data_IF_692108372989
#
_entry.id   IF_692108372989
#
_cell.length_a   1.000
_cell.length_b   1.000
_cell.length_c   1.000
_cell.angle_alpha   90.00
_cell.angle_beta   90.00
_cell.angle_gamma   90.00
#
_symmetry.space_group_name_H-M   'P 1'
#
loop_
_entity.id
_entity.type
_entity.pdbx_description
1 polymer ?
#
# COMPACT_ATOMS: atom_id res chain seq x y z
N UNK A 1 2.94 -13.87 -59.20
CA UNK A 1 3.80 -13.37 -58.36
C UNK A 1 3.99 -14.25 -57.01
N UNK A 2 5.00 -13.72 -56.91
CA UNK A 2 6.02 -14.48 -56.06
C UNK A 2 5.86 -13.89 -54.18
N UNK A 3 5.50 -14.11 -53.23
CA UNK A 3 5.57 -13.29 -52.05
C UNK A 3 7.07 -13.34 -51.52
N UNK A 4 7.64 -11.93 -51.87
CA UNK A 4 9.18 -11.58 -50.99
C UNK A 4 9.10 -11.81 -49.71
N UNK A 5 9.63 -12.88 -48.97
CA UNK A 5 10.08 -12.82 -47.81
C UNK A 5 10.68 -11.67 -47.60
N UNK A 6 10.12 -11.47 -45.88
CA UNK A 6 11.38 -10.20 -45.30
C UNK A 6 12.09 -11.18 -44.32
N UNK A 7 13.51 -11.02 -44.15
CA UNK A 7 14.44 -11.70 -43.47
C UNK A 7 13.77 -10.57 -42.43
N UNK A 8 13.94 -11.43 -41.02
CA UNK A 8 14.25 -10.56 -39.48
C UNK A 8 15.36 -10.45 -39.71
N UNK A 9 15.66 -8.76 -39.29
CA UNK A 9 17.32 -8.34 -38.60
C UNK A 9 17.03 -9.34 -37.58
N UNK A 10 18.28 -9.77 -36.99
CA UNK A 10 18.69 -10.26 -35.41
C UNK A 10 18.90 -9.00 -34.96
N UNK A 11 18.04 -9.34 -33.80
CA UNK A 11 18.26 -7.61 -32.88
C UNK A 11 19.66 -8.09 -32.04
N UNK A 12 20.48 -6.97 -32.32
CA UNK A 12 22.14 -7.40 -31.48
C UNK A 12 21.73 -7.64 -30.18
N UNK A 13 22.31 -8.04 -29.05
CA UNK A 13 22.20 -8.08 -27.54
C UNK A 13 23.33 -7.05 -27.65
N UNK A 14 22.91 -6.20 -27.37
CA UNK A 14 23.69 -5.19 -26.91
C UNK A 14 24.44 -5.53 -25.33
N UNK A 15 25.58 -6.03 -25.34
CA UNK A 15 26.40 -6.88 -24.57
C UNK A 15 26.74 -5.22 -23.38
N UNK A 16 26.25 -5.29 -22.07
CA UNK A 16 26.77 -4.49 -21.12
C UNK A 16 28.37 -4.55 -21.13
N UNK A 17 29.43 -3.83 -21.04
CA UNK A 17 30.77 -4.08 -21.04
C UNK A 17 30.89 -3.99 -19.66
N UNK A 18 30.21 -4.18 -18.43
CA UNK A 18 30.78 -4.18 -16.93
C UNK A 18 29.93 -4.99 -16.40
N UNK A 19 30.81 -6.51 -16.55
CA UNK A 19 30.92 -7.15 -15.15
C UNK A 19 31.72 -6.46 -13.74
N UNK A 20 31.37 -5.63 -13.32
CA UNK A 20 31.60 -4.92 -12.14
C UNK A 20 31.39 -5.58 -11.15
N UNK A 21 31.50 -6.32 -10.25
CA UNK A 21 30.26 -6.98 -9.43
C UNK A 21 30.21 -6.01 -7.89
N UNK A 22 31.07 -4.90 -7.68
CA UNK A 22 31.14 -4.01 -6.93
C UNK A 22 30.00 -2.65 -7.11
N UNK A 23 30.02 -2.53 -8.92
CA UNK A 23 28.51 -1.73 -9.07
C UNK A 23 27.41 -2.53 -8.88
N UNK A 24 27.27 -3.42 -9.52
CA UNK A 24 26.03 -4.55 -9.34
C UNK A 24 25.38 -4.40 -7.72
N UNK A 25 26.25 -4.14 -6.52
CA UNK A 25 26.56 -3.85 -5.48
C UNK A 25 25.85 -2.80 -4.79
N UNK A 26 26.27 -1.98 -5.89
CA UNK A 26 25.23 -0.59 -5.27
C UNK A 26 24.31 -0.19 -5.39
N UNK A 27 23.16 -0.93 -6.72
CA UNK A 27 22.27 -1.18 -7.16
C UNK A 27 21.01 -1.51 -6.42
N UNK A 28 20.09 -0.49 -5.58
CA UNK A 28 19.02 -1.11 -4.22
C UNK A 28 17.95 -0.91 -5.26
N UNK A 29 17.31 -2.18 -4.95
CA UNK A 29 15.85 -2.10 -5.62
C UNK A 29 14.71 -1.54 -4.82
N UNK A 30 13.56 -0.63 -5.61
CA UNK A 30 12.59 -0.88 -4.37
C UNK A 30 11.32 -1.72 -4.69
N UNK A 31 10.80 -2.06 -3.60
CA UNK A 31 9.45 -2.85 -3.95
C UNK A 31 8.95 -1.77 -2.93
N UNK A 32 8.02 -1.30 -3.37
CA UNK A 32 7.05 -0.30 -3.58
C UNK A 32 5.40 -1.02 -3.29
N UNK A 33 4.90 -0.71 -1.93
CA UNK A 33 3.61 -2.00 -1.85
C UNK A 33 2.61 -0.82 -1.50
N UNK A 34 1.40 -0.39 -2.85
CA UNK A 34 0.27 0.33 -2.70
C UNK A 34 -0.59 -0.01 -1.90
N UNK A 35 -1.10 -1.16 -1.67
CA UNK A 35 -2.35 -1.98 -1.11
C UNK A 35 -2.91 -2.37 -2.36
N UNK A 36 -3.96 -2.09 -2.25
CA UNK A 36 -5.41 -1.66 -2.11
C UNK A 36 -5.54 -1.92 -0.43
N UNK A 37 -6.59 -0.75 -0.04
CA UNK A 37 -7.06 -1.02 0.93
C UNK A 37 -7.79 -2.13 1.48
N UNK A 38 -7.69 -3.05 2.71
CA UNK A 38 -8.76 -4.36 3.00
C UNK A 38 -8.06 -5.67 2.26
N UNK A 39 -7.06 -5.43 1.85
CA UNK A 39 -6.33 -6.79 1.22
C UNK A 39 -5.30 -7.10 1.92
N UNK A 40 -5.48 -6.91 3.61
CA UNK A 40 -4.36 -7.92 4.74
C UNK A 40 -3.37 -6.83 4.66
N UNK A 41 -3.05 -5.56 4.39
CA UNK A 41 -1.49 -4.93 4.80
C UNK A 41 -1.14 -4.83 6.05
N UNK A 42 -2.21 -5.12 7.06
CA UNK A 42 -2.27 -4.39 8.31
C UNK A 42 -1.23 -6.09 8.72
N UNK A 43 -1.64 -6.99 8.45
CA UNK A 43 -0.87 -8.39 8.48
C UNK A 43 0.17 -8.66 7.77
N UNK A 44 0.72 -7.98 6.75
CA UNK A 44 1.67 -7.66 5.83
C UNK A 44 2.41 -6.96 6.54
N UNK A 45 2.70 -5.72 7.28
CA UNK A 45 3.58 -4.84 7.71
C UNK A 45 3.20 -5.12 9.37
N UNK A 46 2.88 -5.50 9.78
CA UNK A 46 3.06 -6.35 10.97
C UNK A 46 4.30 -7.61 10.88
N UNK A 47 3.91 -8.46 9.60
CA UNK A 47 5.17 -9.39 9.95
C UNK A 47 6.22 -8.27 9.20
N UNK A 48 6.78 -7.76 8.15
CA UNK A 48 7.54 -7.19 7.85
C UNK A 48 8.11 -6.18 9.12
N UNK A 49 7.44 -5.24 9.84
CA UNK A 49 8.29 -4.84 11.00
C UNK A 49 8.22 -5.34 12.15
N UNK A 50 8.25 -6.23 12.49
CA UNK A 50 7.88 -7.44 13.13
C UNK A 50 9.95 -8.16 13.23
N UNK A 51 10.05 -8.23 11.71
CA UNK A 51 11.36 -9.38 11.23
C UNK A 51 12.31 -8.39 10.52
N UNK A 52 12.39 -6.80 10.90
CA UNK A 52 13.54 -5.91 10.12
C UNK A 52 14.80 -6.90 10.37
N UNK A 53 15.14 -7.07 11.53
CA UNK A 53 16.71 -8.06 11.61
C UNK A 53 16.62 -9.35 10.90
N UNK A 54 15.36 -9.84 10.95
CA UNK A 54 15.74 -10.84 9.67
C UNK A 54 15.82 -10.51 8.12
N UNK A 55 14.80 -9.47 7.60
CA UNK A 55 15.19 -8.75 6.71
C UNK A 55 16.62 -8.19 6.23
N UNK A 56 17.25 -7.93 7.24
CA UNK A 56 18.47 -7.26 6.75
C UNK A 56 19.32 -7.79 6.58
N UNK A 57 19.20 -9.22 7.49
CA UNK A 57 20.57 -9.97 7.60
C UNK A 57 20.14 -10.84 6.25
N UNK A 58 19.32 -10.59 5.29
CA UNK A 58 19.10 -11.38 3.98
C UNK A 58 19.24 -10.48 2.99
N UNK A 59 19.11 -9.23 3.19
CA UNK A 59 19.89 -8.30 2.02
C UNK A 59 18.45 -7.36 1.84
N UNK A 60 17.75 -7.31 2.35
CA UNK A 60 15.96 -6.90 2.51
C UNK A 60 16.40 -5.53 3.73
N UNK A 61 15.72 -4.37 3.19
CA UNK A 61 15.76 -3.37 4.17
C UNK A 61 14.06 -2.66 3.95
N UNK A 62 13.63 -2.72 5.42
CA UNK A 62 11.99 -2.20 5.28
C UNK A 62 12.30 -1.22 6.18
N UNK A 63 11.60 -0.10 5.69
CA UNK A 63 11.47 1.27 6.13
C UNK A 63 11.54 1.93 7.58
N UNK A 64 11.73 2.56 8.32
CA UNK A 64 11.66 3.39 9.38
C UNK A 64 11.16 4.24 9.19
N UNK A 65 11.91 5.36 8.91
CA UNK A 65 12.03 7.14 8.80
C UNK A 65 10.51 7.10 8.38
N UNK A 66 10.19 6.37 7.16
CA UNK A 66 8.48 7.05 6.88
C UNK A 66 7.63 6.47 7.34
N UNK A 67 7.62 5.75 8.74
CA UNK A 67 6.59 5.37 9.64
C UNK A 67 7.35 3.57 10.26
N UNK A 68 7.37 3.30 11.74
CA UNK A 68 7.72 2.47 12.16
C UNK A 68 6.64 1.04 11.92
N UNK A 69 5.86 0.92 11.43
CA UNK A 69 4.85 0.12 11.12
C UNK A 69 4.73 -0.01 9.66
N UNK A 70 4.21 1.76 8.73
CA UNK A 70 3.79 1.45 7.68
C UNK A 70 4.29 2.77 7.25
N UNK A 71 4.73 3.08 5.67
CA UNK A 71 5.03 4.11 5.30
C UNK A 71 4.22 5.40 4.97
N UNK A 72 3.19 5.70 6.42
CA UNK A 72 2.22 6.56 6.12
C UNK A 72 2.24 8.07 5.90
N UNK A 73 3.63 8.18 6.26
CA UNK A 73 4.20 9.85 6.54
C UNK A 73 5.10 9.67 5.04
N UNK A 74 5.48 8.70 3.88
CA UNK A 74 6.00 8.91 2.93
C UNK A 74 4.73 9.26 1.91
N UNK A 75 3.79 8.75 2.14
CA UNK A 75 2.15 8.69 1.39
C UNK A 75 1.45 9.92 1.47
N UNK A 76 1.55 10.56 2.76
CA UNK A 76 1.46 11.90 3.32
C UNK A 76 1.81 12.81 2.93
N UNK A 77 3.39 12.90 2.63
CA UNK A 77 4.32 13.97 1.66
C UNK A 77 3.98 14.06 0.23
N UNK A 78 3.23 13.41 -0.47
CA UNK A 78 2.87 12.94 -1.88
C UNK A 78 1.40 13.28 -1.82
N UNK A 79 0.23 13.37 -0.92
CA UNK A 79 -0.83 13.99 -0.76
C UNK A 79 -0.97 15.19 -0.55
N UNK A 80 -1.80 16.17 -1.70
CA UNK A 80 -2.35 17.73 -1.57
C UNK A 80 -2.84 17.72 -0.58
N UNK A 81 -2.65 18.96 0.04
CA UNK A 81 -2.60 19.82 1.31
C UNK A 81 -4.47 20.12 1.41
N UNK A 82 -5.15 19.89 0.53
CA UNK A 82 -6.85 20.49 -0.14
C UNK A 82 -7.32 19.27 0.42
N UNK A 83 -6.83 18.02 0.38
CA UNK A 83 -7.54 16.49 0.77
C UNK A 83 -7.92 15.96 2.38
N UNK A 84 -7.86 17.04 3.27
CA UNK A 84 -8.26 16.61 4.28
C UNK A 84 -7.82 15.14 5.41
N UNK A 85 -6.46 15.12 4.80
CA UNK A 85 -5.87 13.98 4.88
C UNK A 85 -5.84 13.85 6.69
N UNK A 86 -5.85 12.48 7.26
CA UNK A 86 -6.27 12.34 8.83
C UNK A 86 -4.71 12.90 9.40
N UNK A 87 -3.61 12.11 8.37
CA UNK A 87 -2.39 12.53 9.25
C UNK A 87 -1.82 13.64 8.93
N UNK A 88 -2.26 14.51 8.06
CA UNK A 88 -1.84 15.98 8.07
C UNK A 88 -2.70 16.50 8.79
N UNK A 89 -4.10 16.33 9.15
CA UNK A 89 -4.48 17.08 10.13
C UNK A 89 -4.30 16.48 11.60
N UNK A 90 -3.68 14.80 11.89
CA UNK A 90 -2.99 15.30 13.04
C UNK A 90 -2.29 15.64 13.28
N UNK A 91 -1.08 16.03 12.57
CA UNK A 91 0.01 16.21 12.86
C UNK A 91 -0.13 18.03 12.57
N UNK A 92 -0.97 18.83 12.07
CA UNK A 92 -1.33 20.03 12.07
C UNK A 92 -0.37 20.66 10.99
N UNK A 93 -0.32 19.83 10.17
CA UNK A 93 0.28 20.32 9.20
C UNK A 93 -0.63 20.63 7.59
N UNK A 94 -1.63 21.85 8.08
CA UNK A 94 -2.45 22.06 7.50
C UNK A 94 -1.87 23.29 6.56
N UNK A 95 -0.97 23.98 7.14
CA UNK A 95 -0.11 25.76 6.64
C UNK A 95 0.84 25.07 5.33
N UNK A 96 0.62 25.69 4.16
CA UNK A 96 1.87 25.45 2.91
C UNK A 96 2.97 25.32 3.76
N UNK A 97 3.76 26.37 4.47
CA UNK A 97 5.05 26.33 4.54
C UNK A 97 5.56 25.43 5.32
N UNK A 98 5.08 25.50 6.55
CA UNK A 98 4.49 24.05 7.33
C UNK A 98 5.03 22.64 6.93
N UNK A 99 3.76 22.41 6.26
CA UNK A 99 4.14 21.16 5.60
C UNK A 99 5.24 20.82 4.35
N UNK A 100 5.86 21.89 3.81
CA UNK A 100 6.84 21.70 3.07
C UNK A 100 7.78 21.68 3.61
N UNK A 101 8.26 22.32 4.92
CA UNK A 101 9.76 22.27 6.40
C UNK A 101 9.40 20.36 6.24
N UNK A 102 8.18 20.08 6.57
CA UNK A 102 8.19 19.12 7.58
C UNK A 102 8.52 17.90 5.87
N UNK A 103 7.52 17.77 4.78
CA UNK A 103 8.30 16.91 3.58
C UNK A 103 9.81 16.87 3.69
N UNK A 104 10.34 18.22 3.51
CA UNK A 104 11.84 18.26 3.38
C UNK A 104 12.72 17.82 4.10
N UNK A 105 12.37 17.95 5.76
CA UNK A 105 12.78 16.93 6.49
C UNK A 105 12.90 15.50 6.68
N UNK A 106 11.10 14.64 5.99
CA UNK A 106 10.92 13.71 6.05
C UNK A 106 11.81 13.35 4.74
N UNK A 107 11.96 13.87 3.69
CA UNK A 107 12.68 13.21 2.35
C UNK A 107 13.90 12.79 2.70
N UNK A 108 14.76 13.71 3.37
CA UNK A 108 16.04 13.81 3.76
C UNK A 108 16.38 12.52 4.98
N UNK A 109 15.70 12.32 5.92
CA UNK A 109 15.70 11.39 6.88
C UNK A 109 15.68 10.27 5.94
N UNK A 110 14.42 9.93 5.23
CA UNK A 110 14.75 8.50 4.60
C UNK A 110 15.92 8.58 3.50
N UNK A 111 15.96 9.74 2.66
CA UNK A 111 17.35 9.41 1.85
C UNK A 111 18.23 8.81 2.93
N UNK A 112 19.07 9.79 4.01
CA UNK A 112 19.79 8.63 5.08
C UNK A 112 20.02 7.46 5.41
N UNK A 113 18.42 6.80 5.21
CA UNK A 113 18.22 5.42 6.03
C UNK A 113 18.48 4.76 4.43
N UNK A 114 18.10 5.38 3.49
CA UNK A 114 18.47 4.79 2.36
C UNK A 114 20.08 4.23 2.07
N UNK A 115 20.66 5.58 2.16
CA UNK A 115 22.29 5.68 2.03
C UNK A 115 22.90 4.68 2.56
N UNK A 116 22.40 4.70 4.36
CA UNK A 116 23.08 3.76 5.38
C UNK A 116 22.81 1.86 4.89
N UNK A 117 21.23 2.20 4.37
CA UNK A 117 20.90 0.48 4.37
C UNK A 117 21.59 -0.03 3.08
N UNK A 118 22.11 0.83 2.01
CA UNK A 118 22.55 0.31 0.70
C UNK A 118 24.11 -0.47 1.02
N UNK A 119 24.30 -0.44 2.64
CA UNK A 119 26.36 -0.59 2.95
C UNK A 119 25.74 -2.20 3.01
N UNK A 120 24.79 -2.75 3.34
CA UNK A 120 24.03 -4.15 3.56
C UNK A 120 22.85 -4.89 2.91
N UNK A 121 22.17 -4.49 2.17
CA UNK A 121 20.82 -4.36 1.45
C UNK A 121 20.65 -4.31 0.35
N UNK A 122 20.55 -4.95 -0.93
CA UNK A 122 20.47 -4.76 -1.95
C UNK A 122 18.87 -4.53 -2.72
N UNK A 123 17.71 -4.69 -1.50
CA UNK A 123 16.68 -4.13 -1.72
C UNK A 123 15.77 -3.55 -0.67
N UNK A 124 14.84 -2.76 -0.49
CA UNK A 124 14.31 -1.90 -0.24
C UNK A 124 12.36 -2.66 0.02
N UNK A 125 11.78 -2.35 1.26
CA UNK A 125 10.30 -2.18 1.16
C UNK A 125 9.77 -0.94 1.61
N UNK A 126 9.16 -0.37 0.81
CA UNK A 126 8.19 0.67 1.28
C UNK A 126 6.57 0.09 1.28
N UNK A 127 6.10 -0.07 2.38
CA UNK A 127 4.66 -0.79 2.12
C UNK A 127 3.60 0.42 3.28
N UNK A 128 2.49 0.54 2.37
CA UNK A 128 1.27 1.47 2.86
C UNK A 128 -0.07 1.43 1.64
N UNK A 129 -1.09 1.04 2.04
CA UNK A 129 -2.05 1.29 1.50
C UNK A 129 -2.74 2.44 1.37
N UNK A 130 -1.68 3.55 1.94
CA UNK A 130 -2.41 5.22 1.43
C UNK A 130 -1.68 6.12 0.41
N UNK A 131 -0.75 4.86 0.11
CA UNK A 131 0.02 5.27 -1.45
C UNK A 131 -1.55 4.68 -2.31
N UNK A 132 -2.49 4.24 -2.30
CA UNK A 132 -3.42 3.35 -3.56
C UNK A 132 -4.88 4.84 -3.09
N UNK A 133 -5.20 5.10 -1.42
CA UNK A 133 -5.97 6.01 -0.99
C UNK A 133 -6.13 7.08 -1.31
N UNK A 134 -4.56 7.91 -1.17
CA UNK A 134 -4.22 8.76 -0.94
C UNK A 134 -3.55 9.48 -1.94
N UNK A 135 -3.00 9.12 -2.89
CA UNK A 135 -1.94 9.66 -3.63
C UNK A 135 -2.86 9.22 -5.17
N UNK A 136 -3.85 10.41 -5.17
CA UNK A 136 -4.64 9.93 -6.49
C UNK A 136 -5.12 10.56 -7.81
N UNK A 137 -3.75 11.67 -7.53
CA UNK A 137 -3.28 12.78 -8.99
C UNK A 137 -2.36 11.80 -9.62
N UNK A 138 -2.58 11.97 -11.11
CA UNK A 138 -1.70 11.52 -12.03
C UNK A 138 -0.09 12.45 -11.78
N UNK A 139 -0.05 13.74 -11.31
CA UNK A 139 0.66 14.20 -10.63
C UNK A 139 1.49 14.02 -9.07
N UNK A 140 0.83 13.54 -8.70
CA UNK A 140 1.34 13.20 -7.19
C UNK A 140 1.88 11.97 -7.18
N UNK A 141 1.30 11.13 -8.45
CA UNK A 141 2.31 9.86 -8.04
C UNK A 141 3.41 9.86 -8.99
N UNK A 142 3.26 11.15 -10.03
CA UNK A 142 4.83 11.33 -11.00
C UNK A 142 5.76 12.06 -9.85
N UNK A 143 5.02 12.64 -8.78
CA UNK A 143 6.40 12.93 -7.89
C UNK A 143 6.80 12.32 -7.08
N UNK A 144 5.75 11.40 -6.59
CA UNK A 144 6.69 10.25 -5.90
C UNK A 144 7.50 9.24 -6.57
N UNK A 145 7.12 8.79 -8.24
CA UNK A 145 7.90 8.02 -8.67
C UNK A 145 9.27 8.93 -9.27
N UNK A 146 9.57 10.13 -9.18
CA UNK A 146 10.48 11.28 -9.44
C UNK A 146 11.16 11.23 -8.51
N UNK A 147 11.08 11.23 -7.15
CA UNK A 147 11.63 11.18 -5.69
C UNK A 147 12.31 9.68 -5.50
N UNK A 148 11.42 8.61 -6.46
CA UNK A 148 11.81 7.22 -5.63
C UNK A 148 12.69 6.73 -6.66
N UNK A 149 12.84 7.29 -8.32
CA UNK A 149 13.76 7.10 -9.16
C UNK A 149 15.11 8.07 -8.93
N UNK A 150 15.49 9.01 -8.20
CA UNK A 150 16.63 9.64 -7.39
C UNK A 150 17.29 8.56 -6.68
N UNK A 151 16.30 7.73 -5.82
CA UNK A 151 16.89 6.60 -4.90
C UNK A 151 17.59 5.60 -5.16
N UNK A 152 16.17 4.92 -6.14
CA UNK A 152 16.31 3.26 -6.51
C UNK A 152 16.57 3.32 -8.23
N UNK A 153 17.21 2.49 -8.92
CA UNK A 153 17.65 1.89 -9.81
C UNK A 153 16.83 0.97 -10.09
N UNK A 154 16.17 0.02 -9.49
CA UNK A 154 15.15 -0.20 -10.20
C UNK A 154 13.70 -0.46 -9.27
N UNK A 155 12.28 0.11 -9.51
CA UNK A 155 11.43 0.10 -8.51
C UNK A 155 10.25 -0.93 -8.87
N UNK A 156 10.24 -1.84 -8.38
CA UNK A 156 8.77 -2.85 -8.25
C UNK A 156 7.58 -2.12 -7.49
N UNK A 157 5.98 -2.22 -8.09
CA UNK A 157 5.27 -1.43 -7.31
C UNK A 157 4.45 -3.02 -7.85
N UNK A 158 4.33 -2.88 -6.23
CA UNK A 158 3.08 -4.28 -5.72
C UNK A 158 2.06 -3.77 -5.25
N UNK A 159 0.49 -4.40 -6.06
CA UNK A 159 -0.88 -3.68 -5.72
C UNK A 159 -1.40 -5.22 -5.94
N UNK A 160 -1.83 -5.28 -4.85
CA UNK A 160 -2.97 -6.44 -4.08
C UNK A 160 -4.23 -6.23 -4.79
N UNK A 161 -5.43 -6.21 -5.48
CA UNK A 161 -6.32 -6.25 -5.65
C UNK A 161 -7.78 -7.41 -5.40
N UNK A 162 -8.58 -6.55 -4.15
CA UNK A 162 -9.78 -7.29 -3.93
C UNK A 162 -10.78 -7.46 -4.87
N UNK A 163 -11.90 -8.22 -4.75
CA UNK A 163 -13.31 -8.33 -5.57
C UNK A 163 -13.93 -7.23 -4.58
N UNK A 164 -14.36 -6.15 -5.41
CA UNK A 164 -15.06 -4.76 -5.19
C UNK A 164 -16.23 -5.03 -4.42
N UNK A 165 -16.96 -6.15 -4.06
CA UNK A 165 -17.88 -6.71 -3.52
C UNK A 165 -17.71 -6.94 -2.21
N UNK A 166 -16.65 -7.52 -1.75
CA UNK A 166 -15.75 -8.31 -0.34
C UNK A 166 -14.89 -6.98 -0.16
N UNK A 167 -14.63 -5.74 -0.69
CA UNK A 167 -13.58 -5.03 -0.22
C UNK A 167 -14.86 -3.80 0.42
N UNK A 168 -16.01 -3.63 -0.29
CA UNK A 168 -17.34 -2.82 0.35
C UNK A 168 -17.95 -3.66 1.48
N UNK A 169 -17.86 -4.80 1.67
CA UNK A 169 -18.72 -5.18 2.85
C UNK A 169 -17.38 -5.11 3.84
N UNK A 170 -15.74 -5.30 3.77
CA UNK A 170 -15.12 -4.92 4.46
C UNK A 170 -15.34 -3.69 5.17
N UNK A 171 -15.24 -2.68 4.35
CA UNK A 171 -15.26 -1.66 4.96
C UNK A 171 -16.62 -1.06 5.32
N UNK A 172 -18.02 -1.89 5.12
CA UNK A 172 -18.93 -1.41 6.11
C UNK A 172 -18.62 -2.15 7.19
N UNK A 173 -18.06 -3.15 7.92
CA UNK A 173 -17.93 -3.50 8.82
C UNK A 173 -16.93 -3.17 9.68
N UNK A 174 -15.73 -2.69 9.04
CA UNK A 174 -15.08 -1.38 9.85
C UNK A 174 -16.02 0.17 9.88
N UNK A 175 -16.61 0.67 9.33
CA UNK A 175 -17.37 1.85 9.76
C UNK A 175 -18.37 1.23 10.48
N UNK A 176 -19.14 -0.06 10.30
CA UNK A 176 -20.35 -0.10 11.66
C UNK A 176 -18.94 -0.30 13.05
N UNK A 177 -17.79 -0.72 13.66
CA UNK A 177 -17.36 -0.78 14.11
C UNK A 177 -16.61 0.72 14.82
N UNK A 178 -16.26 1.33 13.61
CA UNK A 178 -15.86 2.71 13.81
C UNK A 178 -17.18 3.79 14.35
N UNK A 179 -18.12 3.14 14.34
CA UNK A 179 -19.91 3.82 14.85
C UNK A 179 -20.37 4.47 14.20
N UNK A 180 -20.10 4.41 12.72
CA UNK A 180 -20.69 4.93 11.89
C UNK A 180 -22.60 4.46 11.96
N UNK A 181 -23.47 5.42 12.14
CA UNK A 181 -24.98 5.10 11.68
C UNK A 181 -25.30 3.94 10.63
N UNK A 182 -24.83 4.55 9.59
CA UNK A 182 -24.90 3.88 8.20
C UNK A 182 -24.00 3.13 7.39
N UNK A 183 -25.00 2.45 6.36
CA UNK A 183 -23.64 1.06 5.61
C UNK A 183 -23.25 2.12 4.09
N UNK A 184 -22.53 2.14 3.93
CA UNK A 184 -21.83 3.12 3.28
C UNK A 184 -21.72 2.26 2.15
N UNK A 185 -22.26 1.60 1.05
CA UNK A 185 -21.88 1.08 0.11
C UNK A 185 -21.51 1.88 -1.14
N UNK A 186 -20.55 1.51 -1.72
CA UNK A 186 -20.15 2.15 -3.31
C UNK A 186 -21.06 2.59 -4.08
N UNK A 187 -21.35 4.04 -4.23
CA UNK A 187 -22.55 4.43 -5.25
C UNK A 187 -22.03 4.67 -6.58
N UNK A 188 -22.45 3.75 -7.57
CA UNK A 188 -22.32 3.89 -8.83
C UNK A 188 -22.50 5.71 -8.98
N UNK A 189 -21.70 6.07 -9.90
CA UNK A 189 -22.17 7.58 -10.62
C UNK A 189 -23.28 7.45 -11.90
N UNK A 190 -23.98 8.09 -12.17
CA UNK A 190 -24.76 8.69 -12.82
C UNK A 190 -24.64 8.18 -14.45
N UNK A 191 -23.13 8.57 -14.54
CA UNK A 191 -22.15 8.17 -15.89
C UNK A 191 -21.41 6.72 -16.20
N UNK A 192 -21.79 6.10 -14.58
CA UNK A 192 -21.21 4.66 -14.29
C UNK A 192 -19.73 4.62 -13.67
N UNK A 193 -19.40 6.02 -13.22
CA UNK A 193 -18.18 5.67 -12.95
C UNK A 193 -17.72 4.87 -11.63
N UNK A 194 -17.35 4.39 -10.76
CA UNK A 194 -16.92 3.73 -9.61
C UNK A 194 -16.33 4.74 -8.81
N UNK A 195 -16.48 4.65 -7.48
CA UNK A 195 -15.89 5.42 -6.55
C UNK A 195 -14.24 4.85 -6.75
N UNK A 196 -13.67 6.05 -6.37
CA UNK A 196 -11.45 6.07 -6.68
C UNK A 196 -11.27 4.50 -6.19
N UNK A 197 -11.96 4.30 -4.74
CA UNK A 197 -10.87 3.49 -4.18
C UNK A 197 -11.80 1.94 -5.07
N UNK A 198 -12.62 1.82 -5.94
CA UNK A 198 -13.39 0.74 -6.50
C UNK A 198 -12.92 1.06 -7.93
N UNK A 199 -12.23 1.77 -8.65
CA UNK A 199 -11.94 2.07 -9.85
C UNK A 199 -10.77 1.69 -9.78
N UNK A 200 -10.50 0.27 -10.22
CA UNK A 200 -8.80 -0.33 -10.53
C UNK A 200 -8.49 -0.06 -11.36
N UNK A 201 -9.19 -0.18 -12.97
CA UNK A 201 -8.78 0.68 -14.04
C UNK A 201 -7.92 1.44 -13.95
N UNK A 202 -8.82 2.86 -13.41
CA UNK A 202 -7.79 4.18 -13.07
C UNK A 202 -6.53 4.24 -12.82
N UNK A 203 -6.94 3.63 -10.85
CA UNK A 203 -5.74 3.33 -10.08
C UNK A 203 -4.36 3.01 -10.99
N UNK A 204 -4.67 1.50 -11.49
CA UNK A 204 -3.83 0.98 -12.34
C UNK A 204 -2.81 1.43 -13.12
N UNK A 205 -3.75 2.50 -14.24
CA UNK A 205 -3.48 3.21 -15.48
C UNK A 205 -2.66 4.32 -14.90
N UNK A 206 -2.87 5.11 -13.64
CA UNK A 206 -1.94 5.88 -13.22
C UNK A 206 -1.02 5.76 -12.97
N UNK A 207 -0.65 4.66 -11.95
CA UNK A 207 0.65 3.83 -11.58
C UNK A 207 1.40 3.37 -12.67
N UNK A 208 1.02 3.00 -13.88
CA UNK A 208 1.69 2.33 -14.95
C UNK A 208 2.25 3.20 -15.73
N UNK A 209 1.47 4.83 -16.20
CA UNK A 209 1.66 5.90 -16.40
C UNK A 209 3.27 6.06 -15.69
N UNK A 210 3.02 6.67 -14.52
CA UNK A 210 4.18 6.84 -13.59
C UNK A 210 5.19 6.49 -13.09
N UNK A 211 5.19 4.75 -13.32
CA UNK A 211 6.57 3.95 -12.97
C UNK A 211 6.97 3.09 -14.63
N UNK A 212 5.83 3.25 -15.40
CA UNK A 212 6.06 1.84 -16.49
C UNK A 212 5.27 0.89 -16.01
N UNK A 213 4.66 0.16 -17.25
CA UNK A 213 3.77 -1.01 -16.98
C UNK A 213 4.34 -2.28 -16.76
N UNK A 214 5.64 -2.23 -16.92
CA UNK A 214 6.43 -3.63 -16.76
C UNK A 214 6.78 -3.08 -15.01
N UNK A 215 6.84 -2.42 -14.54
CA UNK A 215 7.10 -1.93 -13.33
C UNK A 215 5.92 -2.80 -12.55
N UNK A 216 4.64 -2.69 -12.62
CA UNK A 216 4.03 -3.15 -11.99
C UNK A 216 3.33 -4.33 -12.09
N UNK A 217 3.54 -4.60 -10.47
CA UNK A 217 2.98 -6.58 -9.81
C UNK A 217 1.61 -6.53 -9.30
N UNK A 218 1.01 -7.11 -9.85
CA UNK A 218 -0.70 -6.96 -9.43
C UNK A 218 -1.10 -8.08 -9.10
N UNK A 219 -0.91 -8.32 -7.96
CA UNK A 219 -1.63 -9.82 -6.97
C UNK A 219 -3.31 -9.44 -6.92
N UNK A 220 -3.77 -10.84 -6.66
CA UNK A 220 -5.15 -11.11 -6.19
C UNK A 220 -5.56 -11.76 -4.97
N UNK A 221 -5.95 -10.80 -4.21
CA UNK A 221 -6.56 -11.20 -2.62
C UNK A 221 -7.48 -11.94 -2.37
N UNK A 222 -7.37 -12.88 -2.61
CA UNK A 222 -8.26 -14.10 -1.95
C UNK A 222 -8.56 -14.88 -0.66
N UNK A 223 -8.72 -14.90 0.29
CA UNK A 223 -8.41 -15.65 1.34
C UNK A 223 -7.80 -17.12 1.15
N UNK A 224 -8.66 -17.68 -0.30
CA UNK A 224 -8.80 -18.62 -0.27
C UNK A 224 -7.64 -19.06 -1.18
N UNK A 225 -6.99 -18.22 -1.90
CA UNK A 225 -6.32 -18.55 -3.27
C UNK A 225 -4.45 -17.89 -3.22
N UNK A 226 -4.48 -17.64 -2.25
CA UNK A 226 -2.91 -16.93 -2.03
C UNK A 226 -2.14 -18.33 -1.49
N UNK A 227 -1.06 -18.37 -1.96
CA UNK A 227 -0.20 -19.57 -1.82
C UNK A 227 -0.40 -19.65 0.10
N UNK A 228 -0.36 -20.84 0.79
CA UNK A 228 -0.50 -20.82 2.03
C UNK A 228 -1.96 -20.01 2.93
N UNK A 229 -2.84 -19.35 1.74
CA UNK A 229 -3.84 -18.95 2.48
C UNK A 229 -3.71 -17.37 3.23
N UNK A 230 -2.23 -16.65 2.88
CA UNK A 230 -2.02 -15.37 3.52
C UNK A 230 -0.89 -14.43 2.70
N UNK A 231 -1.56 -13.15 2.75
CA UNK A 231 -0.64 -12.20 2.04
C UNK A 231 0.79 -12.00 2.31
N UNK A 232 0.91 -12.47 3.66
CA UNK A 232 2.61 -12.64 4.33
C UNK A 232 3.53 -14.09 3.37
N UNK A 233 2.79 -14.79 3.03
CA UNK A 233 3.64 -15.98 2.36
C UNK A 233 3.33 -15.77 0.89
N UNK A 234 2.54 -15.28 0.31
CA UNK A 234 2.16 -14.79 -0.86
C UNK A 234 3.53 -13.59 -1.18
N UNK A 235 3.61 -12.67 -0.49
CA UNK A 235 4.86 -11.32 -0.52
C UNK A 235 5.59 -12.20 -0.63
N UNK A 236 5.99 -13.02 0.70
CA UNK A 236 7.51 -13.23 0.76
C UNK A 236 8.03 -14.11 -0.30
N UNK A 237 7.11 -14.95 -1.33
CA UNK A 237 7.14 -16.02 -1.99
C UNK A 237 8.03 -14.96 -3.49
N UNK A 238 6.94 -14.30 -3.51
CA UNK A 238 6.69 -13.64 -5.00
C UNK A 238 7.30 -12.46 -5.08
N UNK A 239 7.69 -11.37 -3.95
CA UNK A 239 8.20 -10.12 -4.21
C UNK A 239 9.54 -10.38 -3.55
N UNK A 240 9.85 -11.28 -2.50
CA UNK A 240 11.00 -11.05 -1.89
C UNK A 240 12.05 -12.20 -1.97
N UNK A 241 11.74 -13.35 -2.30
CA UNK A 241 12.60 -14.83 -2.17
C UNK A 241 13.20 -14.77 -0.66
N UNK A 242 12.60 -14.17 0.08
CA UNK A 242 13.01 -14.24 1.45
C UNK A 242 11.79 -14.60 2.50
N UNK A 243 11.92 -16.36 3.28
CA UNK A 243 10.80 -16.55 4.10
C UNK A 243 10.09 -15.69 5.22
N UNK A 244 9.20 -15.24 5.41
CA UNK A 244 8.49 -14.35 6.34
C UNK A 244 7.39 -15.27 6.85
N UNK A 245 7.63 -15.25 8.49
CA UNK A 245 6.35 -15.57 9.49
C UNK A 245 5.17 -14.55 9.68
N UNK A 246 4.18 -15.14 9.95
CA UNK A 246 2.69 -14.45 10.75
C UNK A 246 3.36 -14.09 11.69
N UNK A 247 2.81 -12.17 12.18
CA UNK A 247 2.85 -12.51 13.55
C UNK A 247 2.28 -12.92 13.99
N UNK A 248 2.31 -13.00 15.86
CA UNK A 248 1.67 -13.56 16.65
C UNK A 248 0.38 -12.97 16.73
N UNK A 249 0.46 -11.99 16.63
CA UNK A 249 -0.57 -10.83 16.77
C UNK A 249 -1.63 -10.35 15.55
N UNK A 250 -1.38 -11.04 14.38
CA UNK A 250 -2.12 -10.74 13.05
C UNK A 250 -3.67 -10.85 14.30
N UNK A 251 -4.20 -9.58 14.21
CA UNK A 251 -5.54 -9.49 14.59
C UNK A 251 -6.51 -10.15 13.56
N UNK A 252 -7.07 -11.21 14.28
CA UNK A 252 -7.99 -11.53 13.01
C UNK A 252 -9.18 -10.94 13.06
N UNK A 253 -9.13 -9.50 11.81
CA UNK A 253 -10.69 -9.18 11.49
C UNK A 253 -11.50 -9.90 10.42
N UNK A 254 -11.93 -10.83 11.88
CA UNK A 254 -13.15 -11.42 11.47
C UNK A 254 -14.12 -11.05 10.62
N UNK A 255 -14.88 -11.37 9.76
CA UNK A 255 -16.05 -10.61 9.18
C UNK A 255 -16.83 -10.71 9.85
N UNK A 256 -17.91 -9.30 10.21
CA UNK A 256 -19.17 -9.50 11.42
C UNK A 256 -20.16 -10.21 10.65
N UNK A 257 -21.18 -11.39 11.07
CA UNK A 257 -22.11 -11.47 10.77
C UNK A 257 -23.38 -10.36 10.33
N UNK A 258 -24.35 -10.57 9.49
CA UNK A 258 -25.53 -10.76 9.30
C UNK A 258 -25.75 -9.79 10.23
N UNK A 259 -26.25 -10.57 11.70
CA UNK A 259 -27.00 -9.85 12.71
C UNK A 259 -25.90 -9.26 13.65
N UNK A 260 -24.85 -8.74 13.25
CA UNK A 260 -23.86 -8.21 13.95
C UNK A 260 -23.87 -7.33 13.86
N UNK A 261 -23.84 -7.04 12.04
CA UNK A 261 -23.53 -6.07 11.03
C UNK A 261 -25.18 -5.07 11.63
N UNK A 262 -26.34 -5.75 12.00
CA UNK A 262 -27.44 -5.13 11.87
C UNK A 262 -27.48 -4.44 13.51
N UNK A 263 -27.45 -5.08 14.61
CA UNK A 263 -26.89 -4.87 16.04
C UNK A 263 -26.23 -3.56 16.01
N UNK A 264 -25.02 -4.08 15.38
CA UNK A 264 -23.93 -2.39 15.75
C UNK A 264 -24.97 -1.48 14.81
N UNK A 265 -25.29 -1.44 13.89
CA UNK A 265 -25.88 -0.88 12.95
C UNK A 265 -27.08 0.46 13.97
N UNK A 266 -28.01 -0.66 14.36
CA UNK A 266 -28.91 0.00 15.42
C UNK A 266 -28.29 0.45 16.34
N UNK A 267 -27.17 0.06 16.90
CA UNK A 267 -26.27 0.77 18.29
C UNK A 267 -25.88 1.75 17.86
N UNK A 268 -25.42 1.98 16.44
CA UNK A 268 -24.97 3.37 16.00
C UNK A 268 -25.93 4.52 16.11
N UNK A 269 -27.08 3.91 15.93
CA UNK A 269 -28.23 4.52 14.70
C UNK A 269 -28.81 5.35 16.27
N UNK A 270 -28.96 4.78 17.20
CA UNK A 270 -29.77 5.20 18.66
C UNK A 270 -28.45 5.84 19.83
N UNK A 271 -27.20 5.48 19.07
CA UNK A 271 -26.19 6.62 20.12
C UNK A 271 -25.99 7.83 19.27
N UNK A 272 -26.39 8.06 17.48
CA UNK A 272 -25.81 8.74 17.14
C UNK A 272 -24.41 9.18 16.47
N UNK A 273 -23.49 10.22 15.56
CA UNK A 273 -22.91 10.78 15.11
C UNK A 273 -21.96 10.99 16.40
N UNK A 274 -22.28 12.15 17.12
CA UNK A 274 -21.43 12.60 18.23
C UNK A 274 -21.33 11.99 19.79
N UNK A 275 -21.76 11.34 19.87
CA UNK A 275 -21.58 9.97 20.58
C UNK A 275 -20.78 8.60 20.46
N UNK A 276 -20.22 8.72 19.30
CA UNK A 276 -19.30 7.85 18.25
C UNK A 276 -17.86 7.40 19.47
N UNK A 277 -17.66 8.58 19.76
CA UNK A 277 -15.76 8.46 20.81
C UNK A 277 -16.40 7.61 22.31
N UNK A 278 -17.60 8.61 22.86
CA UNK A 278 -17.91 8.06 24.17
C UNK A 278 -18.38 6.53 24.67
N UNK A 279 -18.65 6.24 23.25
CA UNK A 279 -19.51 4.50 23.39
C UNK A 279 -18.60 3.67 22.65
N UNK A 280 -17.12 4.18 22.50
CA UNK A 280 -16.30 3.18 21.14
C UNK A 280 -15.69 1.83 22.39
N UNK A 281 -15.84 1.73 23.49
CA UNK A 281 -15.64 0.79 24.45
C UNK A 281 -16.82 -0.45 24.48
N UNK A 282 -18.32 0.34 24.56
CA UNK A 282 -19.26 -0.59 24.91
C UNK A 282 -19.70 -1.13 23.30
N UNK A 283 -19.50 -0.41 21.89
CA UNK A 283 -19.37 -0.73 20.78
C UNK A 283 -18.41 -2.34 20.40
N UNK A 284 -17.18 -2.13 21.32
CA UNK A 284 -16.22 -3.14 20.94
C UNK A 284 -16.78 -4.64 21.68
N UNK A 285 -17.16 -4.16 23.19
CA UNK A 285 -17.79 -5.28 23.65
C UNK A 285 -18.94 -5.74 22.93
N UNK A 286 -20.28 -4.73 22.30
CA UNK A 286 -20.77 -5.58 21.04
C UNK A 286 -20.46 -6.72 20.69
N UNK A 287 -19.35 -5.91 19.59
CA UNK A 287 -18.75 -6.61 18.49
C UNK A 287 -17.75 -7.85 19.12
N UNK A 288 -17.79 -8.28 20.11
CA UNK A 288 -16.87 -9.51 20.29
C UNK A 288 -18.13 -10.40 20.78
N UNK A 289 -19.27 -10.54 21.29
CA UNK A 289 -20.95 -11.34 21.63
C UNK A 289 -21.71 -11.18 20.52
N UNK A 290 -21.10 -10.75 19.18
CA UNK A 290 -21.97 -11.18 17.92
C UNK A 290 -21.22 -11.43 16.75
#
# INVERSE_FOLDING_TARGET
>A
MTPTRISARSITQVQYPFNDKRLIELLMRCILDIGTEKTGTTALQAALSSQRTHLSRNGVWYAKAPGDFNCRSLAAAFTPLGNRDDYILKFGLTEPEKFAEWRRKLLSEIRQEITTARGGCNSSILSSEHFSSRVMRDADVADLAEYLRAEFEDIRVVCYLRRQDLMATSRINEGLRAGFPQRLFPTVKEDGALPPLYDYQTLIGRWSLAFGESAMKLGIFERSASTGGSIVTDFAETQLGVPLKQADHAISNESLSLAAQVALLMFNQAMGLESRLHVAKQRRELAKYL
#
